data_IF_054749828969
#
_entry.id   IF_054749828969
#
_cell.length_a   1.000
_cell.length_b   1.000
_cell.length_c   1.000
_cell.angle_alpha   90.00
_cell.angle_beta   90.00
_cell.angle_gamma   90.00
#
_symmetry.space_group_name_H-M   'P 1'
#
loop_
_entity.id
_entity.type
_entity.pdbx_description
1 polymer ?
#
# COMPACT_ATOMS: atom_id res chain seq x y z
N UNK A 1 7.22 16.90 23.93
CA UNK A 1 6.59 16.13 25.26
C UNK A 1 5.06 15.84 23.90
N UNK A 2 4.53 16.66 23.64
CA UNK A 2 3.13 16.35 22.81
C UNK A 2 3.58 15.47 21.91
N UNK A 3 4.44 14.84 21.19
CA UNK A 3 4.43 14.22 19.81
C UNK A 3 4.36 12.93 20.10
N UNK A 4 5.71 12.38 21.14
CA UNK A 4 5.07 10.98 21.92
C UNK A 4 4.29 10.72 22.42
N UNK A 5 3.88 11.14 22.99
CA UNK A 5 1.69 10.27 23.35
C UNK A 5 0.92 10.82 22.21
N UNK A 6 1.14 11.44 21.09
CA UNK A 6 0.41 10.95 19.62
C UNK A 6 0.94 10.08 19.03
N UNK A 7 2.01 9.74 19.07
CA UNK A 7 3.02 8.74 18.35
C UNK A 7 2.19 7.17 18.65
N UNK A 8 2.29 7.10 20.84
CA UNK A 8 1.92 6.27 21.36
C UNK A 8 0.74 5.65 21.22
N UNK A 9 -0.43 7.11 21.41
CA UNK A 9 -1.67 6.52 20.67
C UNK A 9 -2.42 5.69 19.46
N UNK A 10 -1.22 6.54 18.56
CA UNK A 10 -0.83 5.97 17.30
C UNK A 10 -0.86 4.73 17.20
N UNK A 11 0.05 3.95 17.79
CA UNK A 11 0.68 2.92 17.91
C UNK A 11 -0.02 1.65 18.29
N UNK A 12 -0.60 2.27 19.68
CA UNK A 12 -1.53 1.30 20.39
C UNK A 12 -3.31 0.97 19.12
N UNK A 13 -3.46 2.41 19.09
CA UNK A 13 -4.63 2.19 17.77
C UNK A 13 -4.34 1.38 16.91
N UNK A 14 -3.21 1.29 16.30
CA UNK A 14 -2.76 0.54 15.04
C UNK A 14 -2.86 -1.19 15.30
N UNK A 15 -2.11 -1.19 16.64
CA UNK A 15 -1.88 -2.83 17.17
C UNK A 15 -3.34 -3.53 17.29
N UNK A 16 -4.26 -2.48 17.78
CA UNK A 16 -5.77 -3.08 17.84
C UNK A 16 -6.07 -3.05 16.98
N UNK A 17 -6.20 -2.37 15.43
CA UNK A 17 -6.65 -2.55 14.60
C UNK A 17 -6.38 -3.64 13.67
N UNK A 18 -5.26 -3.94 13.69
CA UNK A 18 -4.15 -4.88 13.03
C UNK A 18 -4.66 -6.28 13.50
N UNK A 19 -4.19 -6.33 15.06
CA UNK A 19 -4.95 -7.83 15.79
C UNK A 19 -5.56 -8.64 15.34
N UNK A 20 -7.19 -7.54 15.21
CA UNK A 20 -8.34 -8.49 15.01
C UNK A 20 -8.48 -8.67 13.51
N UNK A 21 -7.87 -8.06 12.49
CA UNK A 21 -7.74 -7.93 11.06
C UNK A 21 -6.73 -9.60 10.97
N UNK A 22 -6.15 -10.03 11.59
CA UNK A 22 -4.61 -10.75 11.97
C UNK A 22 -5.35 -12.35 12.11
N UNK A 23 -6.22 -12.07 13.42
CA UNK A 23 -6.93 -13.23 13.63
C UNK A 23 -7.77 -13.62 13.00
N UNK A 24 -8.69 -12.84 12.11
CA UNK A 24 -9.61 -13.58 10.85
C UNK A 24 -8.64 -13.90 9.95
N UNK A 25 -7.96 -13.43 8.96
CA UNK A 25 -6.72 -13.77 8.31
C UNK A 25 -5.74 -15.55 8.82
N UNK A 26 -5.48 -15.29 9.98
CA UNK A 26 -4.72 -16.37 10.90
C UNK A 26 -5.92 -17.96 10.63
N UNK A 27 -7.09 -17.40 11.16
CA UNK A 27 -8.50 -18.33 11.22
C UNK A 27 -8.73 -19.08 9.44
N UNK A 28 -8.78 -18.04 8.69
CA UNK A 28 -9.30 -18.28 7.16
C UNK A 28 -8.42 -19.52 7.04
N UNK A 29 -7.02 -18.94 6.70
CA UNK A 29 -6.14 -19.60 6.25
C UNK A 29 -5.27 -21.22 6.77
N UNK A 30 -5.76 -21.24 7.80
CA UNK A 30 -5.41 -22.11 8.96
C UNK A 30 -6.83 -23.11 8.35
N UNK A 31 -7.94 -22.57 8.53
CA UNK A 31 -8.75 -23.38 8.36
C UNK A 31 -8.82 -23.93 6.49
N UNK A 32 -8.45 -23.61 5.79
CA UNK A 32 -8.26 -23.78 4.32
C UNK A 32 -7.06 -24.66 4.00
N UNK A 33 -5.81 -24.25 4.40
CA UNK A 33 -4.82 -25.12 4.19
C UNK A 33 -3.79 -25.49 5.34
N UNK A 34 -4.24 -25.37 6.38
CA UNK A 34 -3.11 -25.23 7.61
C UNK A 34 -1.84 -24.62 7.59
N UNK A 35 -1.99 -23.70 7.12
CA UNK A 35 -0.62 -22.80 6.60
C UNK A 35 -0.97 -21.68 7.57
N UNK A 36 -0.24 -20.58 8.27
CA UNK A 36 -0.34 -19.27 9.37
C UNK A 36 0.18 -18.68 8.19
N UNK A 37 -0.16 -17.62 8.03
CA UNK A 37 0.13 -16.04 7.27
C UNK A 37 1.44 -16.00 8.14
N UNK A 38 2.13 -15.33 7.90
CA UNK A 38 3.22 -14.68 8.60
C UNK A 38 3.51 -13.54 9.02
N UNK A 39 3.14 -13.14 10.65
CA UNK A 39 2.77 -12.07 11.30
C UNK A 39 3.39 -10.69 10.91
N UNK A 40 4.85 -11.28 10.44
CA UNK A 40 5.87 -9.94 10.78
C UNK A 40 5.21 -8.91 8.86
N UNK A 41 4.93 -10.05 7.91
CA UNK A 41 4.72 -9.62 6.41
C UNK A 41 3.17 -9.17 6.79
N UNK A 42 2.41 -9.81 7.79
CA UNK A 42 1.23 -8.99 7.38
C UNK A 42 1.01 -7.53 8.22
N UNK A 43 2.19 -7.45 9.14
CA UNK A 43 2.11 -5.86 9.84
C UNK A 43 2.97 -5.05 8.71
N UNK A 44 4.21 -5.45 8.23
CA UNK A 44 4.37 -4.63 7.18
C UNK A 44 3.65 -4.41 6.03
N UNK A 45 2.92 -5.25 5.65
CA UNK A 45 1.72 -4.86 4.40
C UNK A 45 0.93 -3.30 5.35
N UNK A 46 0.22 -3.78 6.43
CA UNK A 46 -0.70 -2.86 6.88
C UNK A 46 -0.20 -1.92 7.14
N UNK A 47 1.26 -1.68 7.82
CA UNK A 47 2.21 -0.37 7.89
C UNK A 47 2.53 -0.25 6.61
N UNK A 48 2.93 -0.28 5.84
CA UNK A 48 3.45 0.35 4.48
C UNK A 48 2.14 0.91 3.61
N UNK A 49 1.01 0.22 4.12
CA UNK A 49 -0.24 1.23 3.50
C UNK A 49 -0.63 2.11 4.32
N UNK A 50 -0.50 2.12 5.77
CA UNK A 50 -0.67 3.20 6.77
C UNK A 50 0.03 4.24 6.35
N UNK A 51 1.92 3.94 6.05
CA UNK A 51 2.64 5.27 5.66
C UNK A 51 2.36 5.74 4.51
N UNK A 52 2.27 5.03 3.28
CA UNK A 52 1.83 5.47 2.40
C UNK A 52 0.79 6.42 2.11
N UNK A 53 -0.29 5.85 2.65
CA UNK A 53 -1.44 7.12 2.99
C UNK A 53 -0.91 8.55 3.75
N UNK A 54 -0.67 8.14 5.05
CA UNK A 54 0.06 9.34 5.96
C UNK A 54 0.33 9.85 5.40
N UNK A 55 1.62 9.88 4.20
CA UNK A 55 2.19 10.33 4.00
C UNK A 55 1.69 10.94 2.45
N UNK A 56 0.52 10.80 2.05
CA UNK A 56 -0.07 11.03 0.77
C UNK A 56 -1.21 12.15 1.12
N UNK A 57 -1.85 11.78 2.14
CA UNK A 57 -2.67 12.28 2.76
C UNK A 57 -2.47 13.86 3.53
N UNK A 58 -3.66 15.20 2.99
CA UNK A 58 -2.93 16.34 3.25
C UNK A 58 -2.15 17.10 3.07
N UNK A 59 -1.03 16.72 2.03
CA UNK A 59 -0.14 17.66 1.39
C UNK A 59 -0.21 18.42 0.21
N UNK A 60 -1.63 18.46 -0.38
CA UNK A 60 -2.17 19.39 -1.71
C UNK A 60 -1.03 18.43 -2.56
N UNK A 61 -0.88 17.08 -2.99
CA UNK A 61 -0.52 16.25 -3.94
C UNK A 61 -2.04 16.43 -5.22
N UNK A 62 -1.23 15.98 -6.12
CA UNK A 62 -2.23 15.80 -7.34
C UNK A 62 -2.92 14.14 -6.72
N UNK A 63 -4.21 14.28 -7.10
CA UNK A 63 -4.93 12.49 -6.39
C UNK A 63 -4.08 11.53 -7.28
N UNK A 64 -3.66 11.84 -8.84
CA UNK A 64 -3.57 10.69 -9.84
C UNK A 64 -1.70 10.11 -8.96
N UNK A 65 -0.99 10.64 -8.37
CA UNK A 65 -0.10 10.30 -7.83
C UNK A 65 -0.19 9.66 -6.74
N UNK A 66 -1.26 9.95 -5.70
CA UNK A 66 -1.79 9.30 -4.58
C UNK A 66 -2.38 7.70 -5.57
N UNK A 67 -3.47 8.09 -6.26
CA UNK A 67 -3.51 6.22 -6.93
C UNK A 67 -2.44 5.56 -7.37
N UNK A 68 -1.32 6.30 -7.95
CA UNK A 68 -0.57 6.03 -8.90
C UNK A 68 0.60 5.11 -7.76
N UNK A 69 0.88 5.46 -6.65
CA UNK A 69 1.79 5.55 -5.59
C UNK A 69 0.99 4.01 -4.88
N UNK A 70 -0.29 4.27 -4.75
CA UNK A 70 -1.25 3.13 -3.59
C UNK A 70 -1.68 1.99 -4.88
N UNK A 71 -1.92 2.17 -6.10
CA UNK A 71 -1.44 1.34 -7.16
C UNK A 71 -0.39 0.27 -7.23
N UNK A 72 0.68 1.34 -7.22
CA UNK A 72 2.36 0.02 -7.01
C UNK A 72 2.37 -0.20 -6.20
N UNK A 73 1.85 0.57 -4.76
CA UNK A 73 2.01 -0.23 -3.62
C UNK A 73 1.45 -1.65 -3.22
N UNK A 74 -0.07 -1.84 -3.73
CA UNK A 74 -0.96 -2.94 -3.93
C UNK A 74 -0.45 -3.82 -4.62
N UNK A 75 0.13 -3.33 -5.76
CA UNK A 75 0.49 -4.33 -6.94
C UNK A 75 2.18 -4.91 -6.54
N UNK A 76 2.84 -4.20 -5.72
CA UNK A 76 3.77 -4.81 -5.12
C UNK A 76 3.80 -5.83 -3.64
N UNK A 77 2.62 -5.53 -3.00
CA UNK A 77 1.94 -6.30 -2.23
C UNK A 77 1.75 -7.93 -2.78
N UNK A 78 0.77 -8.06 -3.69
CA UNK A 78 0.24 -8.62 -4.70
C UNK A 78 1.10 -10.01 -5.00
N UNK A 79 2.15 -9.24 -5.80
CA UNK A 79 3.35 -10.05 -6.45
C UNK A 79 3.83 -10.74 -5.31
N UNK A 80 4.38 -10.16 -4.22
CA UNK A 80 4.98 -10.52 -3.10
C UNK A 80 4.38 -11.60 -2.25
N UNK A 81 2.85 -11.60 -1.71
CA UNK A 81 2.46 -12.82 -1.61
C UNK A 81 2.59 -13.84 -2.01
N UNK A 82 2.26 -13.78 -3.78
CA UNK A 82 2.37 -14.81 -4.41
C UNK A 82 3.77 -15.10 -4.38
N UNK A 83 5.02 -14.64 -4.42
CA UNK A 83 6.03 -15.04 -4.84
C UNK A 83 6.28 -15.93 -3.09
N UNK A 84 5.97 -15.50 -1.77
CA UNK A 84 5.82 -16.06 -0.95
C UNK A 84 5.11 -17.29 -0.51
N UNK A 85 4.08 -17.60 -1.35
CA UNK A 85 2.88 -18.63 -1.51
C UNK A 85 3.53 -19.44 -2.32
N UNK A 86 3.98 -19.30 -3.32
CA UNK A 86 5.00 -20.26 -4.38
C UNK A 86 6.45 -21.28 -3.74
N UNK A 87 6.93 -20.39 -2.61
CA UNK A 87 7.80 -20.73 -1.79
C UNK A 87 9.37 -20.52 -2.78
N UNK A 88 9.10 -19.63 -3.47
CA UNK A 88 10.55 -19.62 -4.97
C UNK A 88 12.20 -19.34 -4.02
N UNK A 89 13.29 -20.32 -4.47
CA UNK A 89 14.28 -19.94 -4.27
C UNK A 89 15.09 -18.93 -4.92
N UNK A 90 14.31 -18.65 -6.31
CA UNK A 90 14.91 -17.62 -7.24
C UNK A 90 14.77 -16.20 -6.42
N UNK A 91 15.69 -15.03 -6.98
CA UNK A 91 15.73 -14.08 -6.43
C UNK A 91 14.13 -13.17 -6.49
N UNK A 92 13.34 -12.15 -5.64
CA UNK A 92 11.84 -11.80 -5.65
C UNK A 92 12.49 -10.97 -7.01
N UNK A 93 13.26 -10.02 -7.28
CA UNK A 93 13.39 -9.04 -8.44
C UNK A 93 14.10 -9.74 -9.64
N UNK A 94 14.07 -11.06 -10.12
CA UNK A 94 14.34 -11.72 -11.01
C UNK A 94 13.03 -12.30 -11.60
N UNK A 95 13.46 -12.03 -13.44
CA UNK A 95 12.12 -12.98 -13.96
C UNK A 95 11.65 -14.63 -13.87
N UNK A 96 13.00 -15.29 -13.04
CA UNK A 96 12.63 -16.27 -12.91
C UNK A 96 11.60 -16.95 -12.60
N UNK A 97 11.40 -16.57 -10.82
CA UNK A 97 10.50 -16.78 -10.58
C UNK A 97 8.86 -16.84 -11.03
N UNK A 98 8.38 -15.44 -11.90
CA UNK A 98 7.39 -15.45 -12.84
C UNK A 98 7.31 -16.67 -13.80
N UNK A 99 8.31 -16.88 -14.86
CA UNK A 99 8.36 -17.83 -15.30
C UNK A 99 8.12 -19.82 -14.84
N UNK A 100 8.83 -19.48 -13.34
CA UNK A 100 8.41 -21.38 -12.32
C UNK A 100 7.25 -21.06 -11.73
N UNK A 101 6.20 -19.61 -11.74
CA UNK A 101 5.24 -19.44 -11.23
C UNK A 101 4.00 -19.98 -12.39
N UNK A 102 3.92 -19.78 -13.66
CA UNK A 102 3.36 -19.97 -14.50
C UNK A 102 3.37 -21.55 -15.39
N UNK A 103 4.50 -21.61 -15.28
CA UNK A 103 4.98 -23.24 -15.84
C UNK A 103 4.48 -24.18 -14.87
N UNK A 104 4.44 -24.07 -13.52
CA UNK A 104 4.12 -25.04 -12.37
C UNK A 104 2.34 -25.56 -12.42
N UNK A 105 1.95 -26.92 -13.10
CA UNK A 105 0.80 -27.16 -12.64
C UNK A 105 0.18 -26.85 -11.03
N UNK A 106 -0.72 -26.14 -11.27
CA UNK A 106 -1.68 -25.68 -9.68
C UNK A 106 -3.06 -26.18 -9.58
N UNK A 107 -2.58 -26.72 -8.67
CA UNK A 107 -4.47 -27.23 -8.16
C UNK A 107 -5.51 -26.41 -8.26
N UNK A 108 -6.71 -26.80 -8.53
CA UNK A 108 -7.76 -25.98 -7.92
C UNK A 108 -7.79 -25.35 -6.31
N UNK A 109 -7.44 -25.96 -5.80
CA UNK A 109 -7.31 -25.98 -4.17
C UNK A 109 -6.35 -24.36 -3.84
N UNK A 110 -4.91 -25.17 -4.59
CA UNK A 110 -4.08 -23.73 -4.58
C UNK A 110 -4.23 -22.40 -5.02
N UNK A 111 -5.12 -22.38 -6.21
CA UNK A 111 -6.01 -20.95 -6.73
C UNK A 111 -5.99 -20.64 -5.74
N UNK A 112 -7.88 -21.84 -4.64
CA UNK A 112 -8.41 -20.97 -3.65
C UNK A 112 -7.71 -20.20 -2.96
N UNK A 113 -6.39 -20.94 -2.72
CA UNK A 113 -5.94 -20.48 -1.26
C UNK A 113 -4.81 -19.45 -1.29
N UNK A 114 -4.25 -18.89 -3.21
CA UNK A 114 -3.83 -17.60 -3.40
C UNK A 114 -4.83 -16.80 -3.55
N UNK A 115 -5.93 -16.58 -4.10
CA UNK A 115 -6.96 -16.50 -3.75
C UNK A 115 -6.93 -14.96 -2.30
N UNK A 116 -7.49 -16.33 -1.49
CA UNK A 116 -7.28 -15.59 0.17
C UNK A 116 -6.26 -15.27 0.62
N UNK A 117 -5.10 -15.60 0.14
CA UNK A 117 -3.62 -15.01 0.63
C UNK A 117 -3.71 -13.39 -0.07
N UNK A 118 -4.08 -13.20 -1.43
CA UNK A 118 -4.14 -12.10 -2.15
C UNK A 118 -5.55 -11.18 -1.44
N UNK A 119 -6.37 -11.33 -0.87
CA UNK A 119 -7.71 -10.57 -0.24
C UNK A 119 -7.14 -10.57 1.46
N UNK A 120 -6.51 -11.49 2.21
CA UNK A 120 -6.17 -10.99 3.40
C UNK A 120 -5.03 -10.08 2.95
N UNK A 121 -4.20 -9.73 2.12
CA UNK A 121 -3.11 -9.04 2.04
C UNK A 121 -3.81 -7.52 1.32
N UNK A 122 -4.37 -7.36 0.38
CA UNK A 122 -5.25 -6.42 0.35
C UNK A 122 -6.21 -5.67 1.76
N UNK A 123 -6.79 -6.37 2.01
CA UNK A 123 -7.16 -6.26 3.54
C UNK A 123 -6.60 -5.47 4.58
N UNK A 124 -5.19 -6.15 4.67
CA UNK A 124 -4.41 -5.55 5.56
C UNK A 124 -3.90 -4.19 5.04
N UNK A 125 -3.65 -4.24 3.29
CA UNK A 125 -3.48 -2.78 2.73
C UNK A 125 -4.51 -1.77 2.75
N UNK A 126 -5.46 -1.79 2.70
CA UNK A 126 -6.76 -1.06 2.92
C UNK A 126 -7.00 -1.15 4.36
N UNK A 127 -6.53 -2.11 5.55
CA UNK A 127 -7.30 -1.40 7.06
C UNK A 127 -5.86 -0.52 7.25
N UNK A 128 -4.51 -0.82 6.69
CA UNK A 128 -3.57 0.12 7.37
C UNK A 128 -3.43 1.78 6.28
N UNK A 129 -4.38 1.75 5.07
CA UNK A 129 -4.69 2.97 4.36
C UNK A 129 -6.08 3.50 4.87
N UNK A 130 -6.69 3.37 5.63
CA UNK A 130 -7.73 3.63 6.51
C UNK A 130 -7.63 3.89 7.82
N UNK A 131 -6.59 3.08 8.43
CA UNK A 131 -6.17 3.56 9.76
C UNK A 131 -5.24 4.97 9.91
N UNK A 132 -4.71 5.34 8.77
CA UNK A 132 -4.19 6.18 8.56
C UNK A 132 -5.12 7.73 8.22
N UNK A 133 -6.01 7.35 7.55
CA UNK A 133 -6.67 8.58 7.29
C UNK A 133 -7.74 8.82 8.16
N UNK A 134 -8.11 7.96 9.35
CA UNK A 134 -9.34 8.37 10.14
C UNK A 134 -8.89 9.09 11.30
N UNK A 135 -10.00 10.29 11.64
CA UNK A 135 -9.51 10.61 12.84
C UNK A 135 -9.65 10.11 13.89
N UNK A 136 -8.42 10.89 14.86
CA UNK A 136 -8.46 10.22 16.13
C UNK A 136 -9.04 10.56 17.13
N UNK A 137 -10.70 10.77 17.11
CA UNK A 137 -11.10 11.48 18.11
C UNK A 137 -11.75 10.03 19.20
N UNK A 138 -12.02 10.58 20.33
CA UNK A 138 -12.81 9.47 21.16
C UNK A 138 -13.56 8.47 21.09
N UNK A 139 -14.45 8.72 20.07
CA UNK A 139 -15.98 8.26 19.44
C UNK A 139 -15.44 7.32 18.36
N UNK A 140 -14.52 8.15 17.78
CA UNK A 140 -13.99 7.21 16.52
C UNK A 140 -13.15 5.51 17.43
N UNK A 141 -11.97 6.20 18.20
CA UNK A 141 -11.61 5.33 18.79
C UNK A 141 -12.47 3.98 19.37
N UNK A 142 -13.27 4.51 20.22
CA UNK A 142 -14.65 3.56 20.70
C UNK A 142 -15.16 2.64 19.89
N UNK A 143 -14.96 3.39 18.89
CA UNK A 143 -16.07 2.56 17.75
C UNK A 143 -15.47 1.48 16.92
N UNK A 144 -14.12 1.82 16.65
CA UNK A 144 -13.08 0.39 16.17
C UNK A 144 -13.09 -0.24 17.58
N UNK A 145 -12.99 -0.03 18.57
CA UNK A 145 -12.76 -1.24 19.67
C UNK A 145 -13.73 -2.33 19.56
N UNK A 146 -15.29 -1.41 19.74
CA UNK A 146 -16.40 -2.19 19.09
C UNK A 146 -16.34 -3.24 18.23
N UNK A 147 -16.44 -2.81 16.75
CA UNK A 147 -15.84 -3.22 15.85
C UNK A 147 -15.01 -4.59 16.20
N UNK A 148 -13.87 -4.40 16.66
CA UNK A 148 -12.94 -5.14 16.80
C UNK A 148 -13.54 -6.90 17.59
N UNK A 149 -14.09 -6.27 18.50
CA UNK A 149 -14.78 -7.13 19.89
C UNK A 149 -15.76 -7.49 18.88
N UNK A 150 -16.83 -7.11 18.08
CA UNK A 150 -17.65 -8.04 17.26
C UNK A 150 -17.08 -8.75 16.41
N UNK A 151 -16.10 -8.30 15.70
CA UNK A 151 -15.25 -9.30 15.17
C UNK A 151 -14.38 -10.71 15.33
N UNK A 152 -13.80 -10.33 16.80
CA UNK A 152 -13.28 -11.47 17.32
C UNK A 152 -14.81 -12.21 18.05
N UNK A 153 -16.16 -12.18 18.57
CA UNK A 153 -17.02 -12.80 18.67
C UNK A 153 -17.74 -13.52 17.50
N UNK A 154 -17.83 -12.59 16.58
CA UNK A 154 -18.45 -13.77 15.01
C UNK A 154 -17.05 -14.76 14.87
N UNK A 155 -15.86 -14.55 15.29
CA UNK A 155 -15.01 -15.42 14.94
C UNK A 155 -15.16 -16.46 15.33
N UNK A 156 -14.86 -16.44 16.99
CA UNK A 156 -15.46 -17.23 18.04
C UNK A 156 -16.64 -18.05 18.18
N UNK A 157 -18.11 -17.30 17.29
CA UNK A 157 -19.00 -18.07 16.95
C UNK A 157 -18.88 -19.03 15.56
N UNK A 158 -18.65 -18.42 15.10
CA UNK A 158 -17.98 -19.48 13.48
C UNK A 158 -17.12 -20.37 14.32
N UNK A 159 -16.29 -20.31 14.64
CA UNK A 159 -15.18 -21.56 15.30
C UNK A 159 -16.38 -22.63 15.96
N UNK A 160 -17.08 -22.28 16.86
CA UNK A 160 -18.02 -22.78 17.69
C UNK A 160 -19.15 -23.80 16.88
N UNK A 161 -19.48 -23.07 15.65
CA UNK A 161 -20.63 -23.40 14.32
C UNK A 161 -19.93 -24.64 13.76
N UNK A 162 -18.23 -24.38 13.91
CA UNK A 162 -17.93 -25.23 12.57
C UNK A 162 -17.32 -26.82 14.08
N UNK A 163 -17.07 -26.42 15.12
CA UNK A 163 -16.68 -27.74 15.93
C UNK A 163 -17.73 -28.43 16.16
N UNK A 164 -19.28 -28.01 16.53
CA UNK A 164 -20.26 -28.59 16.78
C UNK A 164 -21.00 -28.70 15.52
N UNK A 165 -21.20 -28.20 14.37
CA UNK A 165 -21.71 -28.55 13.21
C UNK A 165 -21.22 -29.50 12.35
N UNK A 166 -19.71 -29.50 12.00
CA UNK A 166 -18.37 -29.65 10.87
C UNK A 166 -17.81 -30.91 11.94
N UNK A 167 -17.76 -31.27 12.91
CA UNK A 167 -16.94 -32.03 14.05
C UNK A 167 -15.42 -31.70 13.67
N UNK A 168 -15.17 -30.70 12.81
CA UNK A 168 -13.93 -29.95 12.83
C UNK A 168 -13.15 -29.37 13.97
N UNK A 169 -12.22 -30.02 14.15
CA UNK A 169 -11.48 -28.82 15.41
C UNK A 169 -10.47 -28.32 14.88
N UNK A 170 -10.73 -26.67 14.58
CA UNK A 170 -9.65 -25.86 14.05
C UNK A 170 -8.73 -25.83 15.10
N UNK A 171 -7.57 -25.92 15.46
CA UNK A 171 -6.51 -26.00 16.21
C UNK A 171 -5.85 -24.67 15.78
N UNK A 172 -6.62 -23.50 16.11
CA UNK A 172 -5.45 -22.24 16.46
C UNK A 172 -5.41 -21.74 17.32
N UNK A 173 -3.96 -22.00 17.62
CA UNK A 173 -3.57 -21.18 19.06
C UNK A 173 -3.20 -19.62 19.32
N UNK A 174 -3.72 -19.33 18.17
CA UNK A 174 -3.45 -17.29 17.94
C UNK A 174 -4.79 -16.73 18.77
N UNK A 175 -5.89 -17.38 18.32
CA UNK A 175 -6.62 -16.19 18.68
C UNK A 175 -7.04 -15.83 19.62
N UNK A 176 -7.13 -16.69 21.55
CA UNK A 176 -6.74 -16.61 22.22
C UNK A 176 -5.67 -15.27 22.35
N UNK A 177 -4.28 -15.48 22.37
CA UNK A 177 -3.61 -14.77 22.31
C UNK A 177 -3.76 -12.80 21.51
N UNK A 178 -3.79 -13.43 20.73
CA UNK A 178 -4.27 -11.73 19.34
C UNK A 178 -5.48 -11.00 19.96
N UNK A 179 -6.29 -11.89 21.02
CA UNK A 179 -7.53 -11.21 21.74
C UNK A 179 -7.18 -10.17 22.57
N UNK A 180 -6.54 -10.92 23.67
CA UNK A 180 -5.57 -9.96 24.62
C UNK A 180 -4.82 -9.17 24.35
N UNK A 181 -3.60 -9.38 23.19
CA UNK A 181 -3.49 -7.96 23.02
C UNK A 181 -4.21 -6.75 22.43
N UNK A 182 -5.50 -7.28 21.47
CA UNK A 182 -6.19 -6.43 21.21
C UNK A 182 -6.82 -6.15 22.60
N UNK A 183 -7.49 -6.28 23.07
CA UNK A 183 -8.13 -5.69 24.40
C UNK A 183 -7.09 -4.61 25.41
N UNK A 184 -5.76 -5.06 25.55
CA UNK A 184 -5.01 -4.50 26.57
C UNK A 184 -4.65 -3.20 25.66
N UNK A 185 -4.61 -2.98 23.97
CA UNK A 185 -3.64 -2.19 23.21
C UNK A 185 -5.08 -0.99 22.76
N UNK A 186 -6.25 -1.91 23.07
CA UNK A 186 -7.48 -0.73 22.34
C UNK A 186 -7.72 -0.05 23.96
N UNK A 187 -7.63 -0.74 25.05
CA UNK A 187 -8.35 -0.07 26.18
C UNK A 187 -6.90 0.79 26.74
N UNK A 188 -6.29 0.62 26.57
CA UNK A 188 -4.45 1.63 26.26
C UNK A 188 -5.15 3.37 25.76
N UNK A 189 -5.51 2.87 24.27
CA UNK A 189 -5.26 3.94 23.37
C UNK A 189 -7.22 4.73 24.04
N UNK A 190 -8.22 4.18 24.28
CA UNK A 190 -9.18 4.62 24.92
C UNK A 190 -8.85 5.35 26.51
N UNK A 191 -8.29 4.59 27.27
CA UNK A 191 -7.13 5.43 28.51
C UNK A 191 -6.87 6.55 27.94
N UNK A 192 -6.06 7.16 26.95
CA UNK A 192 -4.89 7.47 26.76
C UNK A 192 -5.56 9.05 25.93
N UNK A 193 -6.59 8.57 24.71
CA UNK A 193 -7.48 9.27 24.67
C UNK A 193 -8.54 10.37 25.57
N UNK A 194 -8.88 9.46 26.43
CA UNK A 194 -9.65 10.64 27.56
C UNK A 194 -8.37 11.38 28.00
N UNK A 195 -7.37 10.85 28.68
CA UNK A 195 -6.26 11.96 29.42
C UNK A 195 -6.11 13.47 28.61
N UNK A 196 -6.37 13.22 27.25
CA UNK A 196 -6.70 14.22 26.71
C UNK A 196 -7.58 15.47 26.80
N UNK A 197 -8.84 14.91 26.87
CA UNK A 197 -9.60 16.15 27.26
C UNK A 197 -10.06 16.67 27.69
N UNK A 198 -9.70 16.09 29.07
CA UNK A 198 -9.94 16.90 30.65
C UNK A 198 -8.54 17.83 31.27
N UNK A 199 -7.75 18.08 30.46
CA UNK A 199 -6.06 19.12 30.96
C UNK A 199 -6.76 20.45 31.14
N UNK A 200 -7.26 20.54 32.01
CA UNK A 200 -6.59 21.90 32.84
C UNK A 200 -5.29 21.84 32.43
N UNK A 201 -4.82 23.05 32.69
CA UNK A 201 -3.31 23.56 32.90
C UNK A 201 -2.19 23.04 33.69
N UNK A 202 -2.24 22.10 34.41
CA UNK A 202 -1.41 22.03 35.59
C UNK A 202 -0.73 20.87 35.35
N UNK A 203 0.18 21.29 34.66
CA UNK A 203 1.42 19.88 33.83
C UNK A 203 2.03 19.20 34.83
N UNK A 204 1.77 19.32 35.80
CA UNK A 204 2.81 18.10 36.63
C UNK A 204 2.00 16.71 37.09
N UNK A 205 1.05 16.67 37.26
CA UNK A 205 -0.16 15.36 37.37
C UNK A 205 -0.20 14.27 36.33
N UNK A 206 0.14 15.02 35.52
CA UNK A 206 -0.58 14.20 34.16
C UNK A 206 0.32 13.41 33.77
N UNK A 207 1.46 12.59 34.41
CA UNK A 207 2.41 11.39 33.76
C UNK A 207 1.60 10.62 35.07
N UNK A 208 1.88 10.58 36.33
CA UNK A 208 1.31 9.89 37.21
C UNK A 208 0.00 8.59 36.78
N UNK A 209 -1.00 9.86 36.42
CA UNK A 209 -2.23 9.13 35.86
C UNK A 209 -2.29 7.84 34.72
N UNK A 210 -1.84 8.52 33.78
CA UNK A 210 -1.12 7.68 32.84
C UNK A 210 -0.12 6.46 33.46
N UNK A 211 0.70 6.51 34.10
CA UNK A 211 1.52 5.03 34.52
C UNK A 211 0.28 4.45 35.36
N UNK A 212 -0.57 4.96 36.19
CA UNK A 212 -1.57 4.18 36.64
C UNK A 212 -2.74 3.51 36.27
N UNK A 213 -2.90 4.29 35.10
CA UNK A 213 -4.04 3.52 34.23
C UNK A 213 -3.24 2.07 33.93
N UNK A 214 -2.47 2.57 32.89
CA UNK A 214 -1.35 1.68 32.47
C UNK A 214 -1.68 0.00 33.38
N UNK A 215 -1.11 0.74 34.69
CA UNK A 215 -0.43 -0.56 35.85
C UNK A 215 -1.93 -1.18 35.86
N UNK A 216 -2.92 -0.49 36.11
CA UNK A 216 -4.22 -1.00 36.86
C UNK A 216 -4.44 -2.22 35.34
N UNK A 217 -4.67 -1.67 34.20
CA UNK A 217 -4.96 -1.96 33.15
C UNK A 217 -4.20 -3.70 32.70
N UNK A 218 -2.89 -3.17 33.60
CA UNK A 218 -1.90 -4.70 32.69
C UNK A 218 -2.04 -5.70 34.77
N UNK A 219 -2.49 -5.37 35.33
CA UNK A 219 -2.92 -5.54 36.89
C UNK A 219 -4.00 -6.50 36.37
N UNK A 220 -4.96 -6.11 35.95
CA UNK A 220 -6.48 -6.53 35.78
C UNK A 220 -6.17 -8.00 34.59
N UNK A 221 -5.50 -7.74 33.51
CA UNK A 221 -4.89 -8.58 32.32
C UNK A 221 -4.32 -9.85 33.06
N UNK A 222 -3.28 -9.54 33.88
CA UNK A 222 -2.60 -10.35 34.79
C UNK A 222 -3.36 -11.18 35.92
N UNK A 223 -4.12 -10.65 36.53
CA UNK A 223 -5.60 -11.46 37.23
C UNK A 223 -6.36 -12.44 36.18
N UNK A 224 -7.01 -11.87 35.38
CA UNK A 224 -7.78 -12.91 34.68
C UNK A 224 -7.00 -13.62 34.06
N UNK A 225 -5.82 -13.56 33.14
CA UNK A 225 -5.05 -14.52 32.67
C UNK A 225 -4.97 -15.41 33.41
N UNK A 226 -4.41 -15.17 34.81
CA UNK A 226 -3.84 -15.94 36.06
C UNK A 226 -5.28 -17.17 36.17
N UNK A 227 -6.47 -16.12 36.41
CA UNK A 227 -7.46 -16.57 36.84
C UNK A 227 -8.17 -17.62 35.85
N UNK A 228 -8.47 -17.35 34.48
CA UNK A 228 -8.43 -18.30 33.56
C UNK A 228 -7.88 -19.65 33.34
N UNK A 229 -6.04 -19.90 33.39
CA UNK A 229 -5.39 -20.66 33.37
C UNK A 229 -5.55 -21.50 34.57
N UNK A 230 -5.58 -20.91 35.97
CA UNK A 230 -6.06 -21.73 37.15
C UNK A 230 -7.17 -21.85 37.03
N UNK A 231 -8.18 -21.48 36.47
CA UNK A 231 -9.59 -22.43 36.49
C UNK A 231 -9.54 -23.37 35.60
N UNK A 232 -8.66 -23.29 34.28
CA UNK A 232 -9.25 -23.83 33.04
C UNK A 232 -8.94 -25.47 33.38
N UNK A 233 -8.20 -26.25 34.20
CA UNK A 233 -8.54 -27.53 34.42
C UNK A 233 -9.61 -27.82 35.00
N UNK A 234 -10.05 -26.89 36.45
CA UNK A 234 -11.51 -27.23 36.93
C UNK A 234 -12.86 -27.25 36.04
N UNK A 235 -12.43 -26.21 35.27
CA UNK A 235 -14.02 -25.90 34.42
C UNK A 235 -14.05 -27.18 33.10
N UNK A 236 -12.80 -27.20 32.62
CA UNK A 236 -12.67 -28.90 31.77
C UNK A 236 -13.03 -29.94 32.64
N UNK A 237 -13.15 -30.37 34.08
CA UNK A 237 -13.48 -31.31 34.31
C UNK A 237 -15.19 -30.97 34.76
N UNK A 238 -15.12 -29.97 35.01
CA UNK A 238 -16.67 -29.83 35.31
C UNK A 238 -17.81 -29.72 34.08
N UNK A 239 -16.70 -29.34 32.87
CA UNK A 239 -17.40 -29.28 31.75
C UNK A 239 -17.77 -30.42 31.24
N UNK A 240 -16.82 -31.73 31.41
CA UNK A 240 -16.85 -32.86 30.98
C UNK A 240 -18.10 -33.84 31.84
N UNK A 241 -18.31 -33.68 33.06
CA UNK A 241 -19.32 -34.10 33.64
C UNK A 241 -20.60 -33.32 33.23
N UNK A 242 -20.56 -32.42 33.32
CA UNK A 242 -21.84 -31.23 32.42
C UNK A 242 -22.25 -31.71 31.27
N UNK A 243 -20.98 -31.71 30.53
CA UNK A 243 -21.47 -32.44 29.02
C UNK A 243 -21.98 -33.85 29.05
N UNK A 244 -21.48 -34.57 30.18
CA UNK A 244 -21.72 -35.80 30.09
C UNK A 244 -23.65 -35.90 30.37
N UNK A 245 -23.83 -35.57 31.60
CA UNK A 245 -25.07 -34.92 31.99
C UNK A 245 -26.32 -34.28 31.41
N UNK A 246 -25.72 -33.59 30.18
CA UNK A 246 -26.74 -33.15 29.17
C UNK A 246 -26.57 -33.71 28.05
N UNK A 247 -25.77 -34.73 27.52
CA UNK A 247 -25.95 -35.29 26.66
C UNK A 247 -26.75 -36.78 26.91
N UNK A 248 -26.90 -37.29 28.39
CA UNK A 248 -27.91 -38.14 28.90
C UNK A 248 -29.46 -37.55 28.99
N UNK A 249 -29.70 -35.67 28.67
CA UNK A 249 -31.16 -35.01 29.29
C UNK A 249 -31.01 -34.77 27.55
N UNK A 250 -30.16 -34.58 26.64
CA UNK A 250 -30.40 -33.98 25.60
C UNK A 250 -31.09 -34.77 24.71
N UNK A 251 -31.04 -36.07 24.40
CA UNK A 251 -31.61 -37.16 24.05
C UNK A 251 -33.31 -37.00 24.43
N UNK A 252 -33.43 -36.78 25.35
CA UNK A 252 -34.62 -36.33 26.16
C UNK A 252 -35.73 -35.34 25.24
N UNK A 253 -35.05 -34.30 25.88
CA UNK A 253 -34.99 -32.80 25.18
C UNK A 253 -35.16 -32.36 23.70
N UNK A 254 -34.23 -33.36 22.86
CA UNK A 254 -34.32 -33.53 21.69
C UNK A 254 -35.47 -34.22 20.80
N UNK A 255 -36.17 -34.81 21.35
CA UNK A 255 -37.16 -35.64 20.77
C UNK A 255 -38.20 -34.85 21.34
N UNK A 256 -38.46 -33.72 22.51
CA UNK A 256 -39.51 -32.94 22.58
C UNK A 256 -39.28 -31.68 21.55
N UNK A 257 -37.69 -31.16 21.46
CA UNK A 257 -38.04 -29.85 20.53
C UNK A 257 -38.28 -30.43 19.15
N UNK A 258 -37.46 -31.69 18.56
CA UNK A 258 -38.25 -32.20 17.44
C UNK A 258 -39.48 -32.36 17.41
N UNK A 259 -40.24 -33.18 18.03
CA UNK A 259 -42.18 -33.02 18.38
C UNK A 259 -42.18 -31.47 18.10
N UNK A 260 -42.08 -30.51 19.00
CA UNK A 260 -42.45 -29.00 19.07
C UNK A 260 -42.24 -28.12 17.44
N UNK A 261 -40.72 -28.60 16.84
CA UNK A 261 -40.52 -28.13 15.24
C UNK A 261 -41.66 -28.80 14.77
N UNK A 262 -41.63 -30.20 14.95
CA UNK A 262 -42.69 -31.26 13.81
C UNK A 262 -43.86 -30.47 13.99
N UNK A 263 -44.14 -29.88 15.31
CA UNK A 263 -45.87 -29.39 15.60
C UNK A 263 -45.94 -28.07 14.84
N UNK A 264 -45.26 -27.21 14.77
CA UNK A 264 -44.64 -25.56 14.18
C UNK A 264 -44.42 -25.78 12.53
N UNK A 265 -44.32 -26.68 11.96
CA UNK A 265 -44.00 -27.01 10.81
C UNK A 265 -44.86 -28.17 10.12
N UNK A 266 -45.53 -28.51 11.16
CA UNK A 266 -46.71 -29.86 10.39
C UNK A 266 -47.57 -29.05 9.47
N UNK A 267 -47.35 -29.14 8.28
CA UNK A 267 -48.28 -28.03 7.63
C UNK A 267 -49.59 -28.12 8.03
N UNK A 268 -50.29 -27.71 8.27
CA UNK A 268 -52.13 -27.77 8.06
C UNK A 268 -52.76 -27.99 6.79
N UNK A 269 -52.62 -29.29 6.60
CA UNK A 269 -53.06 -29.82 4.94
C UNK A 269 -54.85 -29.38 5.15
N UNK A 270 -55.15 -27.99 5.33
CA UNK A 270 -56.34 -27.80 4.78
C UNK A 270 -56.26 -28.20 3.36
N UNK A 271 -57.25 -29.84 3.52
CA UNK A 271 -57.62 -30.29 2.21
C UNK A 271 -58.33 -29.48 1.04
N UNK A 272 -57.15 -29.29 0.32
CA UNK A 272 -57.25 -28.79 -1.20
C UNK A 272 -58.36 -29.70 -1.78
N UNK A 273 -59.80 -29.38 -1.87
CA UNK A 273 -60.77 -30.16 -2.47
C UNK A 273 -60.15 -29.62 -4.34
N UNK A 274 -60.10 -31.15 -4.81
CA UNK A 274 -59.74 -31.31 -6.40
C UNK A 274 -61.41 -30.59 -7.02
N UNK A 275 -61.10 -29.96 -7.83
CA UNK A 275 -61.56 -30.11 -9.38
C UNK A 275 -61.12 -30.68 -10.10
N UNK A 276 -60.88 -31.36 -11.00
CA UNK A 276 -61.12 -31.58 -12.26
C UNK A 276 -60.68 -30.67 -13.45
N UNK A 277 -59.89 -31.25 -14.39
CA UNK A 277 -59.84 -30.87 -15.95
C UNK A 277 -60.52 -29.20 -16.22
N UNK A 278 -59.87 -28.85 -17.03
CA UNK A 278 -60.12 -28.33 -18.08
C UNK A 278 -58.64 -27.42 -18.83
N UNK A 279 -58.27 -27.56 -19.66
CA UNK A 279 -57.54 -26.76 -21.19
C UNK A 279 -57.97 -25.45 -21.18
N UNK A 280 -56.87 -24.62 -20.54
CA UNK A 280 -56.79 -22.94 -20.50
C UNK A 280 -56.40 -22.87 -22.04
N UNK A 281 -57.20 -23.25 -23.06
CA UNK A 281 -56.27 -22.62 -24.67
C UNK A 281 -56.19 -20.99 -24.49
N UNK A 282 -55.45 -20.86 -24.71
CA UNK A 282 -54.93 -19.57 -24.87
C UNK A 282 -55.76 -18.37 -25.89
N UNK A 283 -56.92 -17.95 -25.04
CA UNK A 283 -57.69 -17.30 -26.03
C UNK A 283 -56.49 -15.75 -26.38
N UNK A 284 -55.40 -15.64 -25.62
CA UNK A 284 -55.06 -14.47 -26.23
C UNK A 284 -53.74 -14.67 -27.26
N UNK A 285 -53.62 -15.94 -27.79
CA UNK A 285 -53.18 -16.36 -29.07
C UNK A 285 -53.80 -16.48 -30.50
N UNK A 286 -55.37 -16.43 -30.12
CA UNK A 286 -55.86 -15.84 -31.36
C UNK A 286 -55.99 -14.55 -31.97
N UNK A 287 -56.50 -13.29 -30.70
CA UNK A 287 -56.72 -12.25 -31.05
C UNK A 287 -55.13 -11.22 -31.47
N UNK A 288 -54.13 -11.93 -31.86
CA UNK A 288 -53.18 -11.24 -32.26
C UNK A 288 -52.87 -11.84 -33.97
N UNK A 289 -53.76 -11.77 -34.42
CA UNK A 289 -53.37 -12.30 -36.00
C UNK A 289 -54.65 -11.46 -36.55
N UNK A 290 -54.75 -10.21 -36.40
CA UNK A 290 -55.52 -8.62 -37.00
C UNK A 290 -53.27 -8.17 -37.85
N UNK A 291 -53.76 -8.28 -39.33
CA UNK A 291 -52.49 -8.59 -39.78
C UNK A 291 -51.96 -7.26 -39.48
N UNK A 292 -50.32 -6.86 -39.09
CA UNK A 292 -50.31 -5.48 -39.33
C UNK A 292 -50.25 -4.89 -39.99
N UNK A 293 -50.44 -3.73 -40.26
CA UNK A 293 -49.97 -3.10 -41.89
C UNK A 293 -48.62 -2.85 -42.11
N UNK A 294 -48.63 -3.27 -43.43
CA UNK A 294 -47.46 -3.51 -43.63
C UNK A 294 -46.49 -1.78 -43.65
N UNK A 295 -47.07 -0.85 -43.28
CA UNK A 295 -46.43 0.36 -43.03
C UNK A 295 -46.07 0.55 -41.33
N UNK A 296 -46.56 -0.13 -40.56
CA UNK A 296 -46.18 -0.09 -38.96
C UNK A 296 -44.82 -0.78 -38.75
N UNK A 297 -44.62 -2.34 -39.52
CA UNK A 297 -43.56 -2.15 -39.65
C UNK A 297 -42.03 -1.34 -39.40
N UNK A 298 -42.47 -0.35 -41.18
CA UNK A 298 -41.76 0.48 -41.44
C UNK A 298 -41.39 1.15 -40.10
N UNK A 299 -42.39 1.93 -39.76
CA UNK A 299 -42.97 2.77 -38.40
C UNK A 299 -41.54 2.31 -37.22
N UNK A 300 -42.17 0.67 -36.79
CA UNK A 300 -41.46 0.24 -35.94
C UNK A 300 -39.79 -0.08 -36.48
N UNK A 301 -39.38 -0.12 -37.43
CA UNK A 301 -37.98 -0.26 -37.90
C UNK A 301 -37.45 1.30 -37.43
N UNK A 302 -38.21 2.28 -37.54
CA UNK A 302 -37.48 3.92 -38.20
C UNK A 302 -37.47 4.03 -36.59
N UNK A 303 -38.27 3.70 -35.91
CA UNK A 303 -38.32 4.43 -34.44
C UNK A 303 -37.34 3.27 -33.79
N UNK A 304 -37.16 2.25 -33.90
CA UNK A 304 -36.14 0.99 -33.57
C UNK A 304 -34.57 2.17 -33.27
N UNK A 305 -34.46 2.23 -35.09
CA UNK A 305 -32.84 2.87 -35.46
C UNK A 305 -33.14 4.31 -34.65
N UNK A 306 -34.52 4.89 -34.60
CA UNK A 306 -33.87 6.34 -33.98
C UNK A 306 -33.38 5.96 -32.30
N UNK A 307 -34.35 5.48 -32.00
CA UNK A 307 -34.28 5.31 -30.52
C UNK A 307 -32.92 4.69 -30.30
N UNK A 308 -32.27 3.34 -30.76
CA UNK A 308 -31.21 2.91 -30.75
C UNK A 308 -30.28 3.89 -30.64
N UNK A 309 -30.01 4.50 -31.49
CA UNK A 309 -28.86 5.75 -32.26
C UNK A 309 -28.97 6.70 -31.20
N UNK A 310 -30.18 7.50 -30.94
CA UNK A 310 -30.32 8.40 -29.88
C UNK A 310 -29.84 7.84 -27.93
N UNK A 311 -29.76 6.78 -27.88
CA UNK A 311 -29.74 6.42 -26.66
C UNK A 311 -28.03 5.60 -26.67
N UNK A 312 -27.64 5.07 -27.49
CA UNK A 312 -26.39 4.97 -28.18
C UNK A 312 -25.19 6.35 -27.91
N UNK A 313 -26.14 7.66 -28.70
CA UNK A 313 -25.16 8.82 -28.18
C UNK A 313 -25.61 9.21 -26.71
N UNK A 314 -26.45 9.11 -26.08
CA UNK A 314 -26.59 9.19 -24.78
C UNK A 314 -25.91 8.47 -24.28
N UNK A 315 -25.33 7.40 -24.09
CA UNK A 315 -24.10 6.33 -23.28
C UNK A 315 -22.84 6.72 -23.49
N UNK A 316 -22.94 7.39 -24.99
CA UNK A 316 -21.41 7.56 -25.09
C UNK A 316 -21.30 8.94 -24.40
N UNK A 317 -22.13 9.80 -24.72
CA UNK A 317 -22.21 11.33 -24.12
C UNK A 317 -22.15 10.93 -22.76
N UNK A 318 -22.59 10.02 -21.53
CA UNK A 318 -22.43 9.92 -20.06
C UNK A 318 -20.98 9.29 -20.04
N UNK A 319 -20.34 8.17 -20.99
CA UNK A 319 -19.19 7.39 -20.62
C UNK A 319 -18.04 8.82 -21.06
N UNK A 320 -18.55 9.58 -22.18
CA UNK A 320 -17.19 10.80 -22.29
C UNK A 320 -17.12 12.13 -20.86
N UNK A 321 -18.57 12.00 -20.33
CA UNK A 321 -18.45 13.12 -19.23
C UNK A 321 -18.08 12.38 -18.01
N UNK A 322 -17.92 10.77 -17.93
CA UNK A 322 -17.50 10.44 -16.63
C UNK A 322 -16.16 10.65 -16.88
N UNK A 323 -15.77 10.29 -17.93
CA UNK A 323 -14.14 9.86 -18.03
C UNK A 323 -13.63 11.22 -18.15
N UNK A 324 -14.33 12.53 -18.19
CA UNK A 324 -13.93 13.96 -18.45
C UNK A 324 -13.40 14.29 -17.02
N UNK A 325 -15.04 13.59 -16.32
CA UNK A 325 -14.34 13.96 -15.21
C UNK A 325 -13.80 13.44 -14.08
N UNK A 326 -13.65 12.23 -13.87
CA UNK A 326 -13.02 11.02 -13.51
C UNK A 326 -11.11 11.23 -13.95
N UNK A 327 -10.82 12.00 -15.17
CA UNK A 327 -9.83 12.48 -15.24
C UNK A 327 -8.87 14.20 -14.24
N UNK A 328 -10.14 14.44 -14.77
CA UNK A 328 -10.19 16.27 -14.42
C UNK A 328 -10.13 15.90 -12.01
N UNK A 329 -11.18 15.19 -12.15
CA UNK A 329 -10.58 14.78 -10.69
C UNK A 329 -9.41 14.06 -10.19
N UNK A 330 -8.84 13.35 -11.06
CA UNK A 330 -7.46 12.48 -10.77
C UNK A 330 -6.26 13.82 -10.68
N UNK A 331 -6.48 15.09 -11.76
CA UNK A 331 -5.80 16.16 -12.22
C UNK A 331 -5.52 16.94 -10.55
N UNK A 332 -7.19 17.16 -9.66
CA UNK A 332 -7.52 17.51 -8.90
C UNK A 332 -5.91 17.53 -7.80
N UNK A 333 -6.18 18.85 -7.14
CA UNK A 333 -5.14 18.29 -5.83
C UNK A 333 -5.83 18.29 -4.70
N UNK A 334 -5.51 17.59 -3.68
CA UNK A 334 -5.65 17.38 -2.56
C UNK A 334 -6.34 18.64 -1.85
N UNK A 335 -6.93 19.04 -0.62
CA UNK A 335 -7.15 20.04 -0.04
C UNK A 335 -5.81 19.78 1.13
N UNK A 336 -5.10 21.28 1.12
CA UNK A 336 -4.19 21.30 1.84
C UNK A 336 -4.51 21.44 3.32
N UNK A 337 -4.50 20.80 4.24
CA UNK A 337 -5.16 20.98 5.32
C UNK A 337 -3.64 21.69 6.19
N UNK A 338 -4.14 23.01 6.64
CA UNK A 338 -3.08 23.51 7.59
C UNK A 338 -2.85 23.57 8.67
N UNK A 339 -3.29 22.41 9.24
CA UNK A 339 -3.44 21.82 10.81
C UNK A 339 -2.56 20.82 11.14
N UNK A 340 -1.91 20.95 9.88
CA UNK A 340 -0.82 19.03 9.62
C UNK A 340 0.86 19.69 10.76
N UNK A 341 0.67 19.52 11.78
CA UNK A 341 1.76 19.42 12.59
C UNK A 341 2.65 19.21 11.97
N UNK A 342 3.92 19.48 11.75
CA UNK A 342 5.38 19.44 11.32
C UNK A 342 5.51 18.17 12.54
N UNK A 343 5.70 17.01 11.60
CA UNK A 343 6.34 16.05 13.14
C UNK A 343 6.99 14.63 12.90
N UNK A 344 6.46 13.92 11.58
CA UNK A 344 7.68 12.70 10.73
C UNK A 344 7.61 12.47 9.35
N UNK A 345 6.58 13.35 8.76
CA UNK A 345 6.31 13.12 7.73
C UNK A 345 7.59 14.32 6.90
N UNK A 346 8.45 15.19 7.36
CA UNK A 346 8.95 15.95 6.97
C UNK A 346 10.11 15.20 7.00
N UNK A 347 10.37 14.67 7.85
CA UNK A 347 12.02 13.74 7.92
C UNK A 347 11.88 13.06 6.45
N UNK A 348 11.16 11.88 6.69
CA UNK A 348 11.15 10.99 5.35
C UNK A 348 10.43 11.95 3.94
N UNK A 349 10.28 12.44 3.80
CA UNK A 349 10.03 13.46 2.54
C UNK A 349 11.17 14.35 2.22
N UNK A 350 11.84 14.65 3.43
CA UNK A 350 13.83 15.22 2.88
C UNK A 350 14.05 13.82 2.29
N UNK A 351 14.42 12.77 2.73
CA UNK A 351 14.70 11.48 2.47
C UNK A 351 14.12 11.00 0.70
N UNK A 352 12.94 11.31 0.94
CA UNK A 352 12.10 10.88 -0.46
C UNK A 352 12.51 11.95 -1.78
N UNK A 353 12.22 13.32 -1.53
CA UNK A 353 13.30 14.46 -2.58
C UNK A 353 14.56 14.49 -2.34
N UNK A 354 15.51 14.25 -1.71
CA UNK A 354 16.80 13.49 -2.36
C UNK A 354 16.96 12.13 -3.18
N UNK A 355 16.15 11.14 -2.85
CA UNK A 355 16.00 10.05 -3.83
C UNK A 355 15.43 10.78 -5.16
N UNK A 356 14.59 11.02 -5.12
CA UNK A 356 14.03 12.12 -6.58
C UNK A 356 15.36 12.45 -7.01
N UNK A 357 15.86 13.67 -6.38
CA UNK A 357 16.46 14.25 -6.80
C UNK A 357 18.31 13.87 -7.60
N UNK A 358 18.36 12.35 -6.43
CA UNK A 358 19.01 11.38 -6.86
C UNK A 358 18.91 10.88 -8.50
N UNK A 359 17.44 10.43 -8.63
CA UNK A 359 17.12 10.03 -9.44
C UNK A 359 17.05 10.59 -10.78
N UNK A 360 16.91 12.03 -10.66
CA UNK A 360 16.93 13.11 -11.69
C UNK A 360 18.29 13.17 -12.54
N UNK A 361 19.12 13.50 -11.45
CA UNK A 361 20.47 14.26 -11.37
C UNK A 361 20.88 12.29 -12.02
N UNK A 362 21.18 11.45 -11.82
CA UNK A 362 20.84 10.11 -12.66
C UNK A 362 20.40 9.92 -14.12
N UNK A 363 19.36 10.11 -14.44
CA UNK A 363 18.44 10.31 -15.39
C UNK A 363 19.37 11.58 -16.55
N UNK A 364 19.28 12.53 -15.76
CA UNK A 364 19.81 13.79 -16.70
C UNK A 364 21.31 13.63 -17.34
N UNK A 365 21.86 12.87 -16.04
CA UNK A 365 23.60 12.24 -16.57
C UNK A 365 23.33 11.23 -17.53
N UNK A 366 22.53 10.12 -17.42
CA UNK A 366 22.10 9.42 -18.91
C UNK A 366 22.04 9.88 -20.11
N UNK A 367 20.94 10.70 -19.66
CA UNK A 367 20.39 11.69 -20.91
C UNK A 367 21.20 12.84 -21.80
N UNK A 368 22.60 13.08 -21.04
CA UNK A 368 23.72 14.12 -21.34
C UNK A 368 24.62 12.80 -22.11
N UNK A 369 25.08 11.49 -21.22
CA UNK A 369 25.96 10.11 -22.02
C UNK A 369 25.28 10.07 -23.82
N UNK A 370 24.16 10.09 -23.77
CA UNK A 370 23.51 9.62 -24.87
C UNK A 370 23.34 10.57 -25.81
N UNK A 371 22.76 11.64 -25.67
CA UNK A 371 22.73 12.58 -26.25
C UNK A 371 23.98 13.24 -27.13
N UNK A 372 25.57 12.61 -26.79
CA UNK A 372 26.80 12.72 -27.56
C UNK A 372 27.07 14.24 -27.43
N UNK A 373 28.66 14.43 -27.36
CA UNK A 373 29.26 15.94 -27.33
C UNK A 373 28.83 16.44 -28.76
N UNK A 374 28.31 17.04 -29.28
CA UNK A 374 28.29 17.38 -31.04
C UNK A 374 29.35 18.92 -31.37
N UNK A 375 29.73 20.23 -29.80
CA UNK A 375 30.63 21.03 -30.07
C UNK A 375 31.42 21.12 -29.57
N UNK A 376 32.31 22.31 -29.58
CA UNK A 376 33.54 22.16 -28.76
C UNK A 376 32.75 22.78 -27.70
N UNK A 377 32.55 23.84 -27.79
CA UNK A 377 31.45 24.61 -26.44
C UNK A 377 30.57 23.01 -25.78
N UNK A 378 30.53 21.89 -25.80
CA UNK A 378 29.77 21.02 -24.99
C UNK A 378 30.97 20.68 -24.30
N UNK A 379 32.50 20.09 -25.41
CA UNK A 379 33.36 19.56 -24.12
C UNK A 379 33.71 21.09 -23.12
N UNK A 380 34.04 21.96 -23.82
CA UNK A 380 34.32 22.98 -22.63
C UNK A 380 33.42 23.24 -21.08
N UNK A 381 32.06 22.93 -21.58
CA UNK A 381 31.24 22.85 -20.05
C UNK A 381 31.42 21.41 -19.50
N UNK A 382 31.74 20.84 -20.27
CA UNK A 382 31.65 19.38 -19.60
C UNK A 382 33.03 19.29 -18.86
N UNK A 383 34.48 20.01 -19.78
CA UNK A 383 35.70 20.63 -18.60
C UNK A 383 35.75 21.35 -17.70
N UNK A 384 34.80 22.41 -17.83
CA UNK A 384 34.30 23.16 -16.55
C UNK A 384 33.58 22.57 -15.21
N UNK A 385 32.80 21.43 -15.70
CA UNK A 385 32.26 21.32 -15.15
C UNK A 385 32.66 19.81 -14.25
N UNK A 386 33.86 19.27 -15.07
CA UNK A 386 35.00 18.14 -14.27
C UNK A 386 36.43 19.01 -13.30
N UNK A 387 36.63 20.63 -13.50
CA UNK A 387 37.09 20.97 -12.50
C UNK A 387 36.46 21.11 -11.32
N UNK A 388 35.44 21.53 -11.52
CA UNK A 388 34.53 22.27 -10.47
C UNK A 388 34.46 20.52 -9.33
N UNK A 389 34.03 19.13 -9.85
CA UNK A 389 34.37 18.50 -9.17
C UNK A 389 35.74 18.18 -8.86
N UNK A 390 37.22 18.37 -9.06
CA UNK A 390 38.16 18.57 -8.67
C UNK A 390 38.58 19.80 -8.10
N UNK A 391 37.70 20.36 -7.68
CA UNK A 391 38.20 21.49 -6.55
C UNK A 391 37.73 22.70 -7.20
N UNK A 392 38.44 22.80 -8.25
CA UNK A 392 38.80 23.81 -9.17
C UNK A 392 37.51 24.86 -10.11
N UNK A 393 37.41 25.83 -9.31
CA UNK A 393 35.85 26.72 -10.10
C UNK A 393 36.97 27.86 -11.23
N UNK A 394 36.26 28.13 -12.33
CA UNK A 394 36.67 29.14 -13.24
C UNK A 394 35.90 30.45 -12.22
N UNK A 395 36.84 31.67 -12.37
CA UNK A 395 36.47 32.51 -11.99
C UNK A 395 35.53 33.41 -12.75
N UNK A 396 34.74 34.63 -12.20
CA UNK A 396 34.08 35.23 -13.04
C UNK A 396 34.59 35.55 -14.46
N UNK A 397 35.62 36.36 -14.19
CA UNK A 397 36.26 37.71 -14.88
C UNK A 397 37.75 36.95 -15.23
N UNK A 398 37.69 35.67 -15.56
CA UNK A 398 38.61 34.73 -15.86
C UNK A 398 38.36 34.07 -17.33
N UNK A 399 39.26 34.64 -17.87
CA UNK A 399 39.56 33.86 -19.43
C UNK A 399 39.07 32.67 -19.80
N UNK A 400 38.29 31.59 -20.78
CA UNK A 400 38.81 30.41 -20.97
C UNK A 400 39.84 29.91 -20.98
N UNK A 401 41.11 30.98 -21.55
CA UNK A 401 42.78 30.56 -21.80
C UNK A 401 43.51 30.73 -20.30
N UNK A 402 42.82 31.93 -19.38
CA UNK A 402 43.50 31.65 -17.87
C UNK A 402 43.11 30.89 -17.26
N UNK A 403 41.86 30.35 -17.56
CA UNK A 403 41.29 29.27 -16.57
C UNK A 403 41.91 28.25 -17.00
N UNK A 404 41.86 27.55 -18.24
CA UNK A 404 42.76 26.75 -18.55
C UNK A 404 44.36 26.77 -18.59
N UNK A 405 44.91 28.01 -18.67
CA UNK A 405 46.39 27.98 -18.29
C UNK A 405 46.62 27.35 -16.69
N UNK A 406 45.42 28.17 -15.70
CA UNK A 406 45.88 27.38 -14.29
C UNK A 406 45.54 26.22 -14.35
N UNK A 407 44.34 25.45 -14.93
CA UNK A 407 43.94 24.09 -14.77
C UNK A 407 44.96 23.53 -15.10
N UNK A 408 45.63 23.27 -16.62
CA UNK A 408 46.86 23.04 -16.62
C UNK A 408 48.21 22.87 -15.78
N UNK A 409 48.24 23.85 -15.61
CA UNK A 409 49.34 24.01 -14.25
C UNK A 409 49.06 23.02 -12.74
N UNK A 410 47.76 22.74 -12.55
CA UNK A 410 47.40 22.13 -11.63
C UNK A 410 47.56 20.46 -12.57
N UNK A 411 47.75 20.37 -13.76
CA UNK A 411 47.02 18.98 -14.35
C UNK A 411 48.42 19.36 -15.38
N UNK A 412 49.79 19.18 -14.75
CA UNK A 412 50.83 19.41 -15.98
C UNK A 412 50.59 17.94 -16.97
N UNK A 413 50.29 16.31 -16.58
CA UNK A 413 49.87 15.60 -17.15
C UNK A 413 48.81 15.56 -17.95
N UNK A 414 47.99 16.48 -18.15
CA UNK A 414 46.73 16.70 -18.83
C UNK A 414 47.07 17.60 -19.66
N UNK A 415 48.22 18.37 -19.88
CA UNK A 415 48.14 20.00 -20.45
C UNK A 415 48.13 19.84 -21.94
N UNK A 416 48.35 18.76 -22.45
CA UNK A 416 47.91 18.79 -23.95
C UNK A 416 46.42 18.37 -24.23
N UNK A 417 45.57 17.59 -23.52
CA UNK A 417 44.79 17.36 -23.43
C UNK A 417 43.96 18.52 -23.34
N UNK A 418 43.77 19.09 -22.01
CA UNK A 418 42.95 20.33 -21.31
C UNK A 418 43.02 21.35 -22.84
N UNK A 419 44.23 21.72 -23.46
CA UNK A 419 44.62 22.67 -24.29
C UNK A 419 44.09 22.54 -25.38
N UNK A 420 43.83 20.99 -26.10
CA UNK A 420 43.51 20.79 -27.11
C UNK A 420 41.39 20.91 -27.53
N UNK A 421 40.73 20.60 -25.69
CA UNK A 421 39.51 21.11 -25.75
C UNK A 421 39.59 22.36 -26.10
N UNK A 422 40.39 23.14 -25.10
CA UNK A 422 40.13 25.01 -25.00
C UNK A 422 40.26 25.29 -26.23
N UNK A 423 41.44 25.03 -27.48
CA UNK A 423 42.31 25.15 -28.20
C UNK A 423 40.64 25.27 -29.55
N UNK A 424 40.12 24.08 -29.25
CA UNK A 424 38.87 23.85 -30.53
C UNK A 424 37.95 24.68 -29.76
N UNK A 425 37.55 24.98 -28.58
CA UNK A 425 36.32 26.06 -28.07
C UNK A 425 36.77 27.54 -28.53
N UNK A 426 38.08 28.01 -28.16
CA UNK A 426 38.21 29.09 -28.61
C UNK A 426 38.21 29.67 -30.50
N UNK A 427 38.78 28.54 -31.16
CA UNK A 427 38.39 28.67 -32.58
C UNK A 427 36.43 28.74 -33.00
N UNK A 428 36.23 27.76 -32.45
CA UNK A 428 34.70 27.55 -32.53
C UNK A 428 34.37 28.95 -32.30
N UNK A 429 34.69 29.59 -31.37
CA UNK A 429 33.40 30.45 -30.54
C UNK A 429 34.05 32.06 -30.99
N UNK A 430 35.49 32.34 -30.90
CA UNK A 430 36.19 33.62 -30.70
C UNK A 430 36.39 33.62 -32.38
N UNK A 431 37.08 32.54 -33.10
CA UNK A 431 37.57 32.61 -34.54
C UNK A 431 36.46 32.46 -35.52
N UNK A 432 35.27 32.61 -34.89
CA UNK A 432 33.92 31.50 -35.77
C UNK A 432 34.35 30.78 -37.09
N UNK A 433 35.18 29.95 -36.66
CA UNK A 433 35.47 28.70 -37.39
C UNK A 433 34.76 27.64 -37.48
N UNK A 434 33.75 26.93 -37.69
CA UNK A 434 33.29 25.28 -38.03
C UNK A 434 34.00 24.58 -37.91
N UNK A 435 34.40 23.61 -37.24
CA UNK A 435 35.61 22.67 -36.65
C UNK A 435 35.50 21.61 -37.82
N UNK A 436 36.40 20.70 -38.13
CA UNK A 436 36.15 20.10 -38.65
C UNK A 436 35.72 18.53 -38.22
N UNK A 437 35.20 17.42 -38.63
CA UNK A 437 35.07 16.32 -38.01
C UNK A 437 36.25 15.40 -37.36
N UNK A 438 37.25 15.40 -38.19
CA UNK A 438 38.82 15.18 -37.59
C UNK A 438 38.74 15.46 -36.22
N UNK A 439 38.48 17.23 -36.28
CA UNK A 439 39.19 18.05 -34.83
C UNK A 439 37.94 17.31 -33.97
N UNK A 440 37.02 17.82 -34.39
CA UNK A 440 36.13 16.77 -32.95
C UNK A 440 36.35 15.60 -32.70
N UNK A 441 36.96 14.85 -33.33
CA UNK A 441 37.38 13.84 -32.88
C UNK A 441 38.69 13.83 -32.39
N UNK A 442 39.44 14.51 -32.41
CA UNK A 442 41.01 14.93 -31.44
C UNK A 442 39.88 14.80 -30.16
N UNK A 443 39.18 16.55 -29.81
CA UNK A 443 38.39 16.84 -28.74
C UNK A 443 38.10 15.19 -28.21
N UNK A 444 37.45 15.05 -28.44
CA UNK A 444 36.60 13.76 -28.01
C UNK A 444 37.62 12.78 -27.78
N UNK A 445 38.57 12.59 -28.13
CA UNK A 445 39.92 11.79 -27.60
C UNK A 445 40.27 12.44 -26.40
N UNK A 446 40.83 13.73 -26.34
CA UNK A 446 41.35 14.28 -25.11
C UNK A 446 40.52 14.08 -24.37
N UNK A 447 39.02 14.36 -24.50
CA UNK A 447 38.34 14.14 -23.34
C UNK A 447 38.37 12.99 -22.38
N UNK A 448 37.81 11.79 -23.30
CA UNK A 448 37.95 10.39 -23.18
C UNK A 448 39.32 10.09 -21.94
N UNK A 449 40.48 10.29 -22.38
CA UNK A 449 41.61 10.40 -21.40
C UNK A 449 41.71 11.29 -20.67
N UNK A 450 40.67 12.49 -20.47
CA UNK A 450 40.82 12.94 -19.36
C UNK A 450 39.74 12.68 -18.70
N UNK A 451 38.95 11.99 -18.76
CA UNK A 451 37.54 11.18 -17.78
C UNK A 451 38.20 9.70 -17.42
N UNK A 452 39.21 9.49 -17.73
CA UNK A 452 40.52 8.20 -16.94
C UNK A 452 39.50 7.93 -15.95
N UNK A 453 39.28 6.43 -14.96
CA UNK A 453 39.32 6.10 -14.35
C UNK A 453 40.63 6.38 -13.66
N UNK A 454 41.86 5.40 -14.05
CA UNK A 454 43.70 6.00 -13.52
C UNK A 454 43.42 7.33 -13.53
N UNK A 455 43.00 8.15 -13.75
CA UNK A 455 43.58 9.80 -13.13
C UNK A 455 42.86 10.29 -12.21
N UNK A 456 42.23 9.28 -11.86
CA UNK A 456 41.05 9.64 -10.38
C UNK A 456 41.59 10.01 -9.56
N UNK A 457 43.01 9.25 -8.89
CA UNK A 457 43.81 9.70 -7.88
C UNK A 457 44.48 10.98 -7.81
N UNK A 458 44.75 11.71 -8.71
CA UNK A 458 45.03 12.93 -9.33
C UNK A 458 44.05 13.83 -9.00
N UNK A 459 42.64 13.84 -9.33
CA UNK A 459 41.67 14.35 -9.22
C UNK A 459 41.53 14.92 -7.76
N UNK A 460 41.50 13.39 -6.43
CA UNK A 460 41.26 13.64 -5.30
C UNK A 460 42.60 14.76 -4.54
N UNK A 461 44.02 14.42 -5.43
CA UNK A 461 45.12 14.93 -4.48
C UNK A 461 44.53 16.05 -4.75
N UNK A 462 44.10 16.86 -6.08
CA UNK A 462 44.12 18.00 -6.39
C UNK A 462 42.92 18.83 -5.52
N UNK A 463 42.14 17.82 -5.00
CA UNK A 463 40.64 18.55 -4.28
C UNK A 463 41.21 18.64 -3.02
N UNK A 464 41.99 18.26 -2.59
CA UNK A 464 42.39 18.13 -1.44
C UNK A 464 43.97 18.70 -0.99
N UNK A 465 44.30 19.28 -1.70
CA UNK A 465 45.54 20.43 -1.89
C UNK A 465 44.96 21.68 -2.38
N UNK A 466 43.55 22.12 -3.05
CA UNK A 466 43.38 22.87 -3.15
C UNK A 466 42.31 23.79 -2.17
N UNK A 467 42.04 23.31 -1.21
CA UNK A 467 41.20 23.65 -0.24
C UNK A 467 42.35 24.79 0.50
N UNK A 468 43.51 24.80 0.35
CA UNK A 468 44.18 25.66 1.07
C UNK A 468 44.65 26.94 0.67
N UNK A 469 44.26 27.65 -0.57
CA UNK A 469 44.22 28.74 -0.98
C UNK A 469 42.94 29.21 -0.85
N UNK A 470 42.56 29.67 0.20
CA UNK A 470 41.46 30.55 0.12
C UNK A 470 41.44 31.78 -0.80
N UNK A 471 40.72 32.15 -1.34
CA UNK A 471 40.45 33.44 -2.32
C UNK A 471 40.38 35.07 -1.01
N UNK A 472 41.65 35.27 -2.06
CA UNK A 472 41.42 36.54 -1.28
C UNK A 472 40.29 37.68 -1.49
#
# INVERSE_FOLDING_TARGET
>A
MKHSRNALLSLAAAVMEFTWLYAWATFSTISMAQRNTPPLEAAVIFLAGALITGLSTGRGLRVISIVLLQTAGIVYTVLRTIYIFGDFTSAFLSRQWLVEFFDAPHSMMEWILLVVAVFWSLAFWAGGARFAVRPKTHEKICSRFDLGVAAFLCLLLMKFALQVKGNVSVNDPLTGPLACIFFFFGLTSIGMIRGQTSASPDLAAGYRKFGVVMGFISAVFASVVTLVVFFQHPLTSVAGVSYGIIRGGVSSIGMIFIGLIRFLYLPRQSKAIEPASNQKENIFDRLSSSGHPAWMEVVEKIFGWLFGTALGLIMLAIIVFSVFYFVKWLLSRTRKDHSSKIGWGALLLRVFVRVRDLFTFLAGKARQTLKGYRTAADFYIALIQWSRLSGIRRRLDETPSEFCSRLAGMFPVLREEIDTIVGAFNREFYGEMVLDSGEIAGVRLAWRTLRSPARWPLRLRAFFSGTINPLP
#
